data_IF_329869091564
#
_entry.id   IF_329869091564
#
_cell.length_a   1.000
_cell.length_b   1.000
_cell.length_c   1.000
_cell.angle_alpha   90.00
_cell.angle_beta   90.00
_cell.angle_gamma   90.00
#
_symmetry.space_group_name_H-M   'P 1'
#
loop_
_entity.id
_entity.type
_entity.pdbx_description
1 polymer ?
#
# COMPACT_ATOMS: atom_id res chain seq x y z
N UNK A 1 18.52 -10.52 14.63
CA UNK A 1 18.66 -9.49 13.62
C UNK A 1 17.89 -7.81 14.74
N UNK A 2 18.32 -6.95 14.46
CA UNK A 2 18.00 -5.53 14.96
C UNK A 2 16.84 -5.46 14.57
N UNK A 3 16.03 -6.11 14.03
CA UNK A 3 14.98 -5.72 13.46
C UNK A 3 15.26 -4.34 12.20
N UNK A 4 16.49 -3.96 12.10
CA UNK A 4 16.92 -2.87 11.35
C UNK A 4 17.92 -3.86 9.76
N UNK A 5 17.38 -3.16 8.78
CA UNK A 5 18.54 -3.93 7.62
C UNK A 5 19.97 -3.09 7.97
N UNK A 6 20.94 -3.82 7.52
CA UNK A 6 22.20 -2.92 7.53
C UNK A 6 22.09 -1.84 6.85
N UNK A 7 23.14 -0.81 7.04
CA UNK A 7 23.33 0.55 6.18
C UNK A 7 22.03 0.69 6.12
N UNK A 8 21.11 0.86 6.63
CA UNK A 8 19.44 1.62 6.04
C UNK A 8 19.46 2.71 7.46
N UNK A 9 18.41 3.57 7.58
CA UNK A 9 17.80 4.51 8.62
C UNK A 9 16.77 3.89 8.63
N UNK A 10 16.60 4.15 9.86
CA UNK A 10 14.87 3.39 10.91
C UNK A 10 13.77 3.43 9.35
N UNK A 11 13.70 4.50 9.17
CA UNK A 11 12.37 4.64 8.16
C UNK A 11 12.72 3.40 6.76
N UNK A 12 13.50 3.67 6.74
CA UNK A 12 14.30 3.22 5.09
C UNK A 12 13.91 1.30 5.56
N UNK A 13 14.27 0.33 6.53
CA UNK A 13 13.84 -0.68 7.11
C UNK A 13 12.38 -0.77 7.41
N UNK A 14 11.51 0.48 7.41
CA UNK A 14 9.79 -0.07 7.22
C UNK A 14 9.52 -0.30 5.99
N UNK A 15 10.49 0.73 5.13
CA UNK A 15 9.94 0.49 3.71
C UNK A 15 10.71 -0.58 3.51
N UNK A 16 11.74 -1.14 3.39
CA UNK A 16 12.31 -2.94 2.83
C UNK A 16 11.62 -3.81 3.85
N UNK A 17 10.71 -3.25 4.98
CA UNK A 17 10.00 -4.99 5.56
C UNK A 17 8.52 -4.93 4.53
N UNK A 18 7.87 -3.65 3.92
CA UNK A 18 6.73 -3.55 2.74
C UNK A 18 7.98 -4.41 1.56
N UNK A 19 8.55 -3.77 1.32
CA UNK A 19 9.26 -4.91 0.16
C UNK A 19 8.78 -6.33 -0.03
N UNK A 20 9.58 -7.09 1.41
CA UNK A 20 9.94 -7.98 1.43
C UNK A 20 8.70 -8.80 1.81
N UNK A 21 7.51 -8.08 2.23
CA UNK A 21 6.43 -8.53 2.30
C UNK A 21 5.66 -8.47 1.35
N UNK A 22 5.81 -8.00 0.04
CA UNK A 22 5.44 -8.01 -1.08
C UNK A 22 6.12 -9.15 -1.87
N UNK A 23 7.62 -9.31 -1.55
CA UNK A 23 8.01 -10.32 -2.28
C UNK A 23 7.57 -11.45 -1.84
N UNK A 24 7.15 -11.79 -0.47
CA UNK A 24 7.23 -13.15 -0.17
C UNK A 24 5.42 -13.48 -0.58
N UNK A 25 4.55 -12.00 -0.68
CA UNK A 25 3.59 -12.05 -1.68
C UNK A 25 3.18 -13.20 -2.98
N UNK A 26 4.11 -12.88 -3.39
CA UNK A 26 4.60 -12.84 -4.73
C UNK A 26 4.85 -15.29 -5.08
N UNK A 27 6.03 -15.43 -3.97
CA UNK A 27 6.18 -17.20 -3.79
C UNK A 27 6.21 -17.01 -2.47
N UNK A 28 5.26 -18.48 -1.90
CA UNK A 28 5.46 -18.85 -0.26
C UNK A 28 7.10 -18.77 -0.16
N UNK A 29 6.92 -18.13 0.49
CA UNK A 29 8.98 -17.87 0.61
C UNK A 29 9.26 -18.24 2.50
N UNK A 30 9.97 -19.09 2.44
CA UNK A 30 10.71 -19.09 3.87
C UNK A 30 11.00 -18.36 4.84
N UNK A 31 11.21 -16.51 3.78
CA UNK A 31 11.55 -15.54 4.64
C UNK A 31 10.77 -14.70 5.23
N UNK A 32 8.84 -15.80 5.84
CA UNK A 32 8.40 -14.99 6.60
C UNK A 32 8.42 -14.82 8.07
N UNK A 33 9.47 -15.94 8.82
CA UNK A 33 10.22 -16.01 9.76
C UNK A 33 10.52 -14.52 10.08
N UNK A 34 11.30 -13.54 9.01
CA UNK A 34 11.64 -12.12 9.23
C UNK A 34 10.92 -10.85 9.57
N UNK A 35 9.65 -11.42 9.12
CA UNK A 35 8.29 -10.67 10.00
C UNK A 35 7.96 -11.01 11.70
N UNK A 36 8.43 -11.93 12.07
CA UNK A 36 8.01 -11.75 13.68
C UNK A 36 9.46 -11.77 14.19
N UNK A 37 10.60 -11.79 13.50
CA UNK A 37 11.57 -11.40 14.30
C UNK A 37 12.28 -9.96 14.36
N UNK A 38 11.67 -9.36 12.99
CA UNK A 38 11.42 -7.93 13.19
C UNK A 38 10.25 -7.29 14.09
N UNK A 39 9.17 -8.13 14.19
CA UNK A 39 8.45 -7.40 15.33
C UNK A 39 9.10 -7.54 16.59
N UNK A 40 9.44 -8.61 17.19
CA UNK A 40 9.80 -8.81 18.49
C UNK A 40 11.14 -7.65 18.79
N UNK A 41 11.98 -7.15 17.75
CA UNK A 41 12.82 -6.56 17.90
C UNK A 41 12.65 -5.13 17.66
N UNK A 42 11.50 -4.90 17.57
CA UNK A 42 10.99 -3.18 17.27
C UNK A 42 9.66 -3.36 18.02
N UNK A 43 9.87 -1.33 18.46
CA UNK A 43 8.71 -1.35 19.00
C UNK A 43 7.51 -0.17 18.29
N UNK A 44 6.56 0.41 18.85
CA UNK A 44 5.84 1.40 18.12
C UNK A 44 6.40 2.52 17.27
N UNK A 45 7.60 2.82 18.45
CA UNK A 45 8.17 3.89 18.37
C UNK A 45 9.19 3.88 17.56
N UNK A 46 9.88 2.20 16.74
CA UNK A 46 11.02 2.49 15.73
C UNK A 46 11.45 3.54 14.48
N UNK A 47 10.15 4.66 14.19
CA UNK A 47 10.54 5.74 13.70
C UNK A 47 10.99 6.85 14.56
N UNK A 48 11.01 7.06 15.59
CA UNK A 48 11.91 8.10 16.10
C UNK A 48 11.31 9.59 16.38
N UNK A 49 11.62 10.66 15.90
CA UNK A 49 10.80 11.86 16.29
C UNK A 49 9.92 12.11 14.69
N UNK A 50 10.01 11.71 13.73
CA UNK A 50 9.58 11.94 12.60
C UNK A 50 8.36 11.18 12.33
N UNK A 51 7.35 11.53 12.19
CA UNK A 51 5.99 11.14 11.48
C UNK A 51 5.68 9.76 10.47
N UNK A 52 6.44 10.67 9.35
CA UNK A 52 6.58 9.82 8.34
C UNK A 52 7.51 8.40 8.41
N UNK A 53 8.01 8.50 8.97
CA UNK A 53 8.99 7.50 9.69
C UNK A 53 8.59 6.79 10.09
N UNK A 54 7.63 6.73 11.72
CA UNK A 54 6.29 5.83 11.60
C UNK A 54 5.47 5.05 10.92
N UNK A 55 5.17 5.87 9.73
CA UNK A 55 4.15 5.56 8.86
C UNK A 55 4.55 4.67 7.55
N UNK A 56 5.94 4.88 7.54
CA UNK A 56 6.73 3.98 6.64
C UNK A 56 6.65 2.34 7.09
N UNK A 57 6.78 2.45 8.36
CA UNK A 57 6.67 1.03 9.35
C UNK A 57 5.31 0.59 9.33
N UNK A 58 4.32 1.53 9.25
CA UNK A 58 3.22 0.93 9.42
C UNK A 58 2.26 0.36 8.05
N UNK A 59 3.20 0.79 6.99
CA UNK A 59 2.54 0.32 5.88
C UNK A 59 3.29 -1.11 5.96
N UNK A 60 4.50 -1.19 5.71
CA UNK A 60 5.28 -2.67 6.08
C UNK A 60 4.42 -3.53 7.28
N UNK A 61 4.16 -2.62 8.27
CA UNK A 61 3.27 -4.34 8.92
C UNK A 61 1.76 -4.60 8.65
N UNK A 62 1.21 -3.64 7.47
CA UNK A 62 -0.12 -4.05 6.87
C UNK A 62 0.03 -4.96 6.35
N UNK A 63 1.34 -4.54 4.96
CA UNK A 63 1.84 -5.20 4.20
C UNK A 63 2.10 -6.99 4.62
N UNK A 64 3.15 -7.12 6.03
CA UNK A 64 3.36 -8.22 6.52
C UNK A 64 2.15 -9.26 7.37
N UNK A 65 0.89 -8.16 7.40
CA UNK A 65 -0.20 -8.84 8.01
C UNK A 65 -0.90 -10.00 6.92
N UNK A 66 -0.93 -8.63 5.74
CA UNK A 66 -1.69 -9.62 4.45
C UNK A 66 -0.57 -10.64 4.18
N UNK A 67 0.24 -11.05 4.32
CA UNK A 67 1.36 -12.76 3.94
C UNK A 67 1.39 -13.52 5.17
N UNK A 68 1.84 -13.05 5.98
CA UNK A 68 1.36 -13.52 7.37
C UNK A 68 0.22 -12.92 8.60
N UNK A 69 -1.15 -13.47 9.14
CA UNK A 69 -1.69 -12.91 9.52
C UNK A 69 -1.53 -12.99 10.78
N UNK A 70 -0.69 -12.75 11.77
CA UNK A 70 -0.35 -11.85 12.93
C UNK A 70 -1.15 -10.63 13.29
N UNK A 71 -2.55 -11.17 14.06
CA UNK A 71 -3.04 -9.36 14.59
C UNK A 71 -2.25 -8.78 15.17
N UNK A 72 -1.50 -8.75 15.74
CA UNK A 72 -0.55 -8.08 16.63
C UNK A 72 0.16 -7.24 15.55
N UNK A 73 0.54 -7.46 14.25
CA UNK A 73 0.94 -6.79 12.91
C UNK A 73 -0.03 -5.61 12.83
N UNK A 74 -1.09 -6.06 12.59
CA UNK A 74 -2.52 -5.15 12.48
C UNK A 74 -2.53 -3.81 13.02
N UNK A 75 -2.22 -4.45 14.89
CA UNK A 75 -2.71 -3.70 16.40
C UNK A 75 -1.35 -2.56 16.12
N UNK A 76 -0.17 -2.94 15.76
CA UNK A 76 1.20 -2.00 15.41
C UNK A 76 0.76 -0.84 14.52
N UNK A 77 0.47 -1.53 13.16
CA UNK A 77 0.02 -0.54 12.13
C UNK A 77 -1.10 0.59 12.77
N UNK A 78 -2.34 0.30 13.88
CA UNK A 78 -3.44 0.68 13.91
C UNK A 78 -3.04 1.85 14.70
N UNK A 79 -1.70 1.24 15.75
CA UNK A 79 -1.80 2.44 16.80
C UNK A 79 -0.89 3.54 16.48
N UNK A 80 0.08 3.23 15.76
CA UNK A 80 0.74 3.51 15.03
C UNK A 80 0.31 5.04 14.15
N UNK A 81 -1.31 4.67 13.55
CA UNK A 81 -1.87 5.31 12.92
C UNK A 81 -2.30 6.62 13.62
N UNK A 82 -3.05 6.01 14.61
CA UNK A 82 -3.31 6.66 16.06
C UNK A 82 -2.59 7.65 17.00
N UNK A 83 -1.39 7.24 16.76
CA UNK A 83 -0.55 8.27 17.27
C UNK A 83 0.08 9.45 16.30
N UNK A 84 0.05 9.28 14.92
CA UNK A 84 0.09 10.26 14.29
C UNK A 84 -1.00 11.05 14.17
N UNK A 85 -2.52 10.85 14.17
CA UNK A 85 -3.85 11.51 14.33
C UNK A 85 -3.44 12.15 15.88
N UNK A 86 -3.19 12.05 16.62
CA UNK A 86 -2.81 12.84 17.80
C UNK A 86 -2.26 13.59 18.10
N UNK A 87 -0.96 13.42 17.45
CA UNK A 87 0.41 14.09 17.22
C UNK A 87 0.83 14.94 16.02
N UNK A 88 0.67 14.55 14.94
CA UNK A 88 0.93 15.62 13.80
C UNK A 88 -0.41 16.12 12.84
N UNK A 89 -1.43 15.83 13.12
CA UNK A 89 -2.53 16.58 12.45
C UNK A 89 -2.77 18.10 13.58
N UNK A 90 -2.82 19.14 12.76
CA UNK A 90 -2.91 20.22 13.00
C UNK A 90 -3.60 21.40 12.73
N UNK A 91 -4.88 21.49 13.01
CA UNK A 91 -6.15 21.95 12.11
C UNK A 91 -5.77 23.82 11.95
N UNK A 92 -4.89 24.12 13.46
CA UNK A 92 -4.27 25.37 12.79
C UNK A 92 -3.29 26.17 12.18
N UNK A 93 -2.45 25.03 11.86
CA UNK A 93 -1.53 25.44 11.15
C UNK A 93 -1.51 25.02 9.39
N UNK A 94 -1.32 26.00 8.57
CA UNK A 94 -1.68 25.51 6.87
C UNK A 94 -3.00 24.99 6.85
N UNK A 95 -3.99 25.37 8.09
CA UNK A 95 -5.46 24.87 8.11
C UNK A 95 -5.58 23.58 7.79
N UNK A 96 -4.88 22.67 8.59
CA UNK A 96 -4.74 21.11 8.53
C UNK A 96 -3.79 20.13 8.04
N UNK A 97 -3.85 19.15 7.67
CA UNK A 97 -2.56 18.43 7.39
C UNK A 97 -1.72 17.98 8.32
N UNK A 98 -0.83 17.22 8.62
CA UNK A 98 0.02 16.51 8.70
C UNK A 98 1.43 17.18 9.16
N UNK A 99 2.14 17.41 10.56
CA UNK A 99 3.40 18.28 10.60
C UNK A 99 4.20 16.62 10.36
N UNK A 100 6.17 17.38 9.97
CA UNK A 100 6.20 16.62 9.98
C UNK A 100 7.50 15.79 11.26
N UNK A 101 7.83 16.39 11.96
CA UNK A 101 8.23 15.81 13.05
C UNK A 101 7.91 16.79 13.98
N UNK A 102 7.69 16.30 15.47
CA UNK A 102 7.29 16.75 16.54
C UNK A 102 7.74 18.02 17.29
N UNK A 103 9.58 18.06 16.49
CA UNK A 103 9.92 19.37 16.95
C UNK A 103 10.37 20.58 15.91
N UNK A 104 9.89 19.89 14.71
CA UNK A 104 9.97 21.24 13.67
C UNK A 104 8.38 21.45 12.95
N UNK A 105 7.86 22.59 12.94
CA UNK A 105 7.03 23.02 12.39
C UNK A 105 6.11 23.01 11.14
N UNK A 106 6.91 21.40 10.22
CA UNK A 106 7.11 21.45 8.67
C UNK A 106 6.53 20.69 8.13
N UNK A 107 5.35 21.10 7.27
CA UNK A 107 4.39 19.89 6.79
C UNK A 107 4.85 19.88 5.13
N UNK A 108 5.45 18.48 4.99
CA UNK A 108 5.59 18.19 3.90
C UNK A 108 4.53 17.20 3.13
N UNK A 109 4.95 17.02 1.45
CA UNK A 109 4.09 16.11 1.16
C UNK A 109 4.12 14.45 1.54
N UNK A 110 5.45 14.14 1.37
CA UNK A 110 5.53 12.74 2.09
C UNK A 110 4.80 11.96 3.54
N UNK A 111 4.80 12.85 4.50
CA UNK A 111 3.87 12.85 5.66
C UNK A 111 2.56 12.39 5.23
N UNK A 112 1.83 13.02 4.79
CA UNK A 112 0.51 13.70 4.13
C UNK A 112 0.08 12.82 3.44
N UNK A 113 0.76 12.25 2.45
CA UNK A 113 0.58 10.84 1.53
C UNK A 113 0.47 9.67 2.23
N UNK A 114 1.56 9.79 2.82
CA UNK A 114 1.56 7.90 4.28
C UNK A 114 0.21 8.05 4.66
N UNK A 115 0.00 9.16 5.19
CA UNK A 115 -1.40 9.79 6.12
C UNK A 115 -2.82 8.86 5.14
N UNK A 116 -2.63 9.39 4.00
CA UNK A 116 -4.22 9.45 2.86
C UNK A 116 -4.25 7.89 2.60
N UNK A 117 -2.67 6.79 2.77
CA UNK A 117 -2.67 5.67 1.82
C UNK A 117 -3.09 4.81 2.99
N UNK A 118 -2.06 5.29 4.87
CA UNK A 118 -2.31 4.39 5.61
C UNK A 118 -3.66 4.39 6.10
N UNK A 119 -4.16 5.32 5.95
CA UNK A 119 -5.62 5.43 6.37
C UNK A 119 -6.35 4.31 5.19
N UNK A 120 -6.52 4.69 4.36
CA UNK A 120 -7.52 3.57 3.09
C UNK A 120 -7.13 2.16 3.61
N UNK A 121 -5.82 1.88 3.81
CA UNK A 121 -5.47 0.87 4.08
C UNK A 121 -5.71 0.01 5.58
N UNK A 122 -6.19 0.53 5.81
CA UNK A 122 -6.66 0.26 7.79
C UNK A 122 -8.19 0.05 7.25
N UNK A 123 -8.55 0.83 6.37
CA UNK A 123 -10.55 0.82 6.13
C UNK A 123 -11.20 -0.54 6.69
N UNK A 124 -10.50 -1.62 5.96
CA UNK A 124 -11.14 -2.66 5.66
C UNK A 124 -11.31 -3.34 7.09
N UNK A 125 -10.17 -2.76 8.21
CA UNK A 125 -9.76 -3.20 9.08
C UNK A 125 -10.91 -2.90 10.46
N UNK A 126 -11.29 -1.80 10.24
CA UNK A 126 -11.97 -0.81 11.14
C UNK A 126 -12.99 -1.71 12.24
N UNK A 127 -13.76 -2.56 11.89
CA UNK A 127 -14.29 -3.48 12.50
C UNK A 127 -13.33 -4.24 13.71
N UNK A 128 -12.26 -4.82 13.01
CA UNK A 128 -11.06 -5.59 13.94
C UNK A 128 -10.49 -4.72 14.73
N UNK A 129 -10.30 -3.84 14.96
CA UNK A 129 -9.66 -2.58 15.38
C UNK A 129 -10.34 -2.29 16.73
N UNK A 130 -11.91 -2.33 16.97
CA UNK A 130 -12.71 -1.53 17.46
C UNK A 130 -12.71 -0.48 17.35
N UNK A 131 -13.18 -0.26 15.96
CA UNK A 131 -13.31 1.40 15.72
C UNK A 131 -14.41 1.64 14.74
N UNK A 132 -15.15 2.61 14.35
CA UNK A 132 -16.43 2.65 13.69
C UNK A 132 -15.97 2.50 12.38
N UNK A 133 -17.08 1.71 11.29
CA UNK A 133 -16.18 1.45 10.08
C UNK A 133 -16.28 2.95 9.18
N UNK A 134 -16.68 3.94 9.63
CA UNK A 134 -16.23 5.12 9.12
C UNK A 134 -14.84 5.83 9.20
N UNK A 135 -14.79 5.40 10.31
CA UNK A 135 -13.07 5.64 11.14
C UNK A 135 -11.92 6.09 10.10
N UNK A 136 -11.45 5.28 9.57
CA UNK A 136 -10.46 5.64 8.26
C UNK A 136 -11.18 6.32 7.45
N UNK A 137 -11.74 5.86 6.63
CA UNK A 137 -12.29 6.50 5.50
C UNK A 137 -12.65 8.28 5.46
N UNK A 138 -13.02 8.68 7.04
CA UNK A 138 -13.31 9.81 7.79
C UNK A 138 -11.68 10.67 7.46
N UNK A 139 -10.72 9.89 8.10
CA UNK A 139 -9.38 10.33 7.90
C UNK A 139 -9.08 10.69 6.44
N UNK A 140 -9.13 9.43 5.66
CA UNK A 140 -8.80 9.62 4.48
C UNK A 140 -8.97 10.61 3.65
N UNK A 141 -10.66 10.87 3.78
CA UNK A 141 -11.41 12.37 2.83
C UNK A 141 -11.08 13.57 3.66
N UNK A 142 -10.33 13.79 5.06
CA UNK A 142 -10.36 14.82 5.39
C UNK A 142 -9.02 14.78 4.76
N UNK A 143 -7.57 14.51 5.38
CA UNK A 143 -6.25 14.48 4.41
C UNK A 143 -6.73 14.90 2.99
N UNK A 144 -7.10 14.24 2.32
CA UNK A 144 -7.41 14.18 0.51
C UNK A 144 -8.05 15.49 0.72
N UNK A 145 -8.71 15.72 1.12
CA UNK A 145 -9.39 17.27 0.93
C UNK A 145 -8.59 18.52 0.83
N UNK A 146 -7.44 18.11 2.33
CA UNK A 146 -6.48 19.15 2.66
C UNK A 146 -5.40 19.03 1.98
N UNK A 147 -5.03 18.18 1.45
CA UNK A 147 -4.17 17.86 0.30
C UNK A 147 -3.86 18.67 -1.11
N UNK A 148 -5.46 18.37 -1.92
CA UNK A 148 -5.55 18.84 -2.59
C UNK A 148 -6.03 20.35 -2.55
N UNK A 149 -6.22 20.78 -2.04
CA UNK A 149 -6.18 22.79 -1.94
C UNK A 149 -5.14 22.72 -0.69
N UNK A 150 -3.73 22.16 -0.85
CA UNK A 150 -2.97 22.42 -0.18
C UNK A 150 -1.85 23.22 -0.92
N UNK A 151 -1.71 23.26 -1.95
CA UNK A 151 -1.28 23.19 -3.23
C UNK A 151 0.16 22.93 -3.65
N UNK A 152 0.52 21.93 -2.88
CA UNK A 152 1.63 20.59 -3.19
C UNK A 152 1.42 20.39 -4.49
N UNK A 153 0.11 19.81 -5.20
CA UNK A 153 0.09 19.34 -6.75
C UNK A 153 0.52 21.09 -7.27
N UNK A 154 1.79 21.45 -7.69
CA UNK A 154 1.84 21.78 -8.97
C UNK A 154 1.21 21.91 -10.21
N UNK A 155 1.51 23.37 -11.15
CA UNK A 155 1.03 23.23 -12.40
C UNK A 155 1.12 22.21 -13.26
N UNK A 156 2.44 21.46 -13.53
CA UNK A 156 2.94 20.42 -14.61
C UNK A 156 2.41 18.95 -13.68
N UNK A 157 1.41 19.11 -12.64
CA UNK A 157 0.84 17.78 -12.17
C UNK A 157 1.78 17.01 -11.34
N UNK A 158 3.05 17.67 -10.78
CA UNK A 158 3.88 17.02 -10.08
C UNK A 158 4.10 17.57 -8.54
N UNK A 159 4.16 16.60 -7.34
CA UNK A 159 4.30 17.12 -6.21
C UNK A 159 5.24 17.59 -5.36
N UNK A 160 5.32 18.76 -5.32
CA UNK A 160 6.90 19.53 -4.48
C UNK A 160 6.67 19.02 -3.06
N UNK A 161 8.05 19.02 -2.54
CA UNK A 161 8.00 18.56 -1.37
C UNK A 161 7.41 19.03 0.03
N UNK A 162 7.19 20.38 0.17
CA UNK A 162 6.46 20.63 1.22
C UNK A 162 5.87 22.32 1.01
N UNK A 163 5.41 22.67 2.09
CA UNK A 163 5.31 23.74 2.56
C UNK A 163 6.07 25.17 3.21
N UNK A 164 6.09 26.39 2.73
CA UNK A 164 6.64 27.68 3.43
C UNK A 164 5.23 28.65 3.91
N UNK A 165 6.22 29.22 4.74
CA UNK A 165 5.37 30.41 5.34
C UNK A 165 5.12 31.29 4.41
N UNK A 166 4.15 31.79 4.31
CA UNK A 166 3.26 32.43 3.14
C UNK A 166 4.38 33.86 2.98
N UNK A 167 5.50 34.69 3.88
CA UNK A 167 5.70 35.49 4.54
C UNK A 167 7.32 35.52 3.94
N UNK A 168 7.50 34.66 3.61
CA UNK A 168 8.90 34.25 3.05
C UNK A 168 9.49 33.82 1.87
N UNK A 169 10.37 34.76 1.40
CA UNK A 169 10.55 34.97 -0.05
C UNK A 169 11.85 33.58 -0.21
N UNK A 170 12.13 33.05 -0.92
CA UNK A 170 12.28 31.52 -1.27
C UNK A 170 13.91 31.85 -1.46
N UNK A 171 14.63 31.82 -0.61
CA UNK A 171 15.94 32.10 -0.56
C UNK A 171 16.85 30.60 -0.70
N UNK A 172 17.24 30.58 -1.85
CA UNK A 172 18.22 29.24 -2.13
C UNK A 172 18.99 28.33 -1.33
N UNK A 173 18.99 28.44 -0.05
CA UNK A 173 19.58 27.94 0.58
C UNK A 173 18.63 26.81 1.51
N UNK A 174 18.87 25.51 1.26
CA UNK A 174 18.04 24.36 1.48
C UNK A 174 17.78 24.22 3.44
N UNK A 175 18.27 24.98 4.13
CA UNK A 175 18.49 24.45 5.50
C UNK A 175 17.72 25.34 6.76
N UNK A 176 17.64 26.49 6.34
CA UNK A 176 17.39 28.01 7.21
C UNK A 176 16.06 28.32 7.51
N UNK A 177 15.14 27.68 6.99
CA UNK A 177 13.85 28.11 6.81
C UNK A 177 12.75 27.03 7.72
N UNK A 178 13.24 25.64 7.88
CA UNK A 178 12.16 24.97 8.54
C UNK A 178 11.30 25.04 9.93
N UNK A 179 11.48 26.22 10.44
CA UNK A 179 11.27 27.07 11.79
C UNK A 179 9.95 27.75 12.19
N UNK A 180 9.53 27.95 10.89
CA UNK A 180 8.34 29.14 10.96
C UNK A 180 7.04 28.78 10.26
N UNK A 181 6.57 27.74 10.11
CA UNK A 181 5.06 27.42 9.50
C UNK A 181 4.34 28.37 11.14
N UNK A 182 4.56 29.67 11.21
CA UNK A 182 3.27 30.09 12.34
C UNK A 182 2.35 30.75 12.15
N UNK A 183 2.00 30.99 10.94
CA UNK A 183 1.23 31.73 10.29
C UNK A 183 0.04 30.68 9.43
N UNK A 184 -1.33 31.23 9.76
CA UNK A 184 -2.26 30.47 9.65
C UNK A 184 -2.35 29.87 7.97
N UNK A 185 -1.60 30.96 6.81
CA UNK A 185 -1.56 30.60 5.43
C UNK A 185 -0.18 29.89 5.40
N UNK A 186 0.07 29.06 4.92
CA UNK A 186 0.85 28.65 3.76
C UNK A 186 0.81 28.26 2.40
N UNK A 187 2.12 28.35 1.89
CA UNK A 187 2.12 28.62 0.29
C UNK A 187 3.24 26.92 0.06
N UNK A 188 2.97 26.84 -1.05
CA UNK A 188 4.01 25.86 -1.94
C UNK A 188 5.39 26.40 -1.76
N UNK A 189 6.08 25.31 -1.25
CA UNK A 189 7.69 25.68 -1.45
C UNK A 189 8.51 25.58 -2.69
N UNK A 190 7.44 24.91 -3.67
CA UNK A 190 8.49 25.11 -5.08
C UNK A 190 9.56 24.09 -5.02
N UNK A 191 9.48 23.20 -4.11
CA UNK A 191 10.91 22.34 -3.60
C UNK A 191 11.01 21.43 -4.80
N UNK A 192 11.95 20.23 -4.70
CA UNK A 192 12.01 19.29 -5.50
C UNK A 192 10.94 18.40 -5.65
N UNK A 193 10.64 17.77 -6.53
CA UNK A 193 9.81 16.88 -6.86
C UNK A 193 10.36 15.49 -6.98
N UNK A 194 10.47 15.22 -5.70
CA UNK A 194 10.68 13.62 -5.36
C UNK A 194 10.22 12.38 -6.30
N UNK A 195 10.25 10.98 -6.67
CA UNK A 195 9.63 10.58 -6.79
C UNK A 195 8.73 9.83 -6.30
N UNK A 196 9.21 9.93 -4.99
CA UNK A 196 8.23 8.81 -4.04
C UNK A 196 6.45 9.42 -3.60
N UNK A 197 7.06 11.00 -3.73
CA UNK A 197 5.82 12.10 -3.86
C UNK A 197 4.94 11.94 -4.52
N UNK A 198 5.69 11.53 -5.74
CA UNK A 198 4.68 11.10 -6.89
C UNK A 198 3.88 10.28 -6.81
N UNK A 199 4.26 8.98 -6.24
CA UNK A 199 4.06 7.57 -6.22
C UNK A 199 2.83 7.40 -5.00
N UNK A 200 3.66 7.41 -3.46
CA UNK A 200 2.75 7.26 -2.33
C UNK A 200 1.20 7.44 -2.54
N UNK A 201 0.72 9.02 -3.60
CA UNK A 201 -0.23 9.91 -3.32
C UNK A 201 -1.26 8.38 -4.71
N UNK A 202 -0.44 7.92 -5.46
CA UNK A 202 -1.31 7.48 -6.43
C UNK A 202 -2.18 6.21 -6.21
N UNK A 203 -1.61 5.42 -4.92
CA UNK A 203 -2.38 4.75 -4.06
C UNK A 203 -3.19 5.00 -2.90
N UNK A 204 -3.01 5.59 -2.36
CA UNK A 204 -3.94 6.30 -1.72
C UNK A 204 -5.62 7.34 -2.45
N UNK A 205 -5.19 7.47 -3.44
CA UNK A 205 -6.09 8.33 -4.02
C UNK A 205 -6.60 7.06 -5.47
N UNK A 206 -6.41 5.60 -5.55
CA UNK A 206 -6.83 4.45 -6.08
C UNK A 206 -7.46 3.78 -5.06
N UNK A 207 -7.70 3.79 -3.82
CA UNK A 207 -8.13 3.28 -2.69
C UNK A 207 -9.10 4.17 -2.31
N UNK A 208 -8.72 5.63 -2.14
CA UNK A 208 -10.00 6.28 -2.20
C UNK A 208 -11.34 6.46 -2.76
N UNK A 209 -10.56 6.08 -4.19
CA UNK A 209 -11.31 6.07 -5.31
C UNK A 209 -12.34 4.97 -5.61
N UNK A 210 -12.01 3.77 -4.97
CA UNK A 210 -12.33 2.36 -4.80
C UNK A 210 -13.55 2.59 -4.17
N UNK A 211 -13.39 3.38 -2.53
CA UNK A 211 -13.98 3.83 -1.62
C UNK A 211 -15.49 4.63 -1.89
N UNK A 212 -14.98 5.07 -2.91
CA UNK A 212 -16.20 6.45 -2.75
C UNK A 212 -16.63 6.62 -4.37
N UNK A 213 -16.17 5.92 -5.17
CA UNK A 213 -16.48 6.24 -6.45
C UNK A 213 -15.84 7.35 -7.49
N UNK A 214 -15.49 8.44 -6.19
CA UNK A 214 -15.10 9.68 -7.06
C UNK A 214 -14.18 9.48 -8.36
N UNK A 215 -14.78 9.97 -9.19
CA UNK A 215 -13.66 9.11 -10.39
C UNK A 215 -12.70 10.17 -10.73
N UNK A 216 -12.57 11.29 -10.09
CA UNK A 216 -12.13 12.85 -10.06
C UNK A 216 -10.25 11.88 -9.49
N UNK A 217 -10.29 11.39 -8.56
CA UNK A 217 -9.74 10.71 -7.96
C UNK A 217 -8.24 10.24 -8.90
N UNK A 218 -8.85 9.34 -9.41
CA UNK A 218 -8.51 8.81 -10.45
C UNK A 218 -7.63 9.23 -11.59
N UNK A 219 -8.78 10.27 -12.15
CA UNK A 219 -8.01 11.27 -13.31
C UNK A 219 -6.55 12.11 -12.34
N UNK A 220 -6.63 12.63 -11.54
CA UNK A 220 -5.76 13.17 -10.78
C UNK A 220 -4.86 12.29 -10.71
N UNK A 221 -4.59 10.64 -9.82
CA UNK A 221 -4.05 9.74 -10.31
C UNK A 221 -2.97 9.77 -11.19
N UNK A 222 -3.74 9.80 -12.55
CA UNK A 222 -3.50 9.05 -14.00
C UNK A 222 -2.63 10.75 -14.34
N UNK A 223 -3.07 11.69 -14.14
CA UNK A 223 -2.28 12.82 -14.44
C UNK A 223 -0.71 12.80 -13.66
N UNK A 224 -0.52 12.58 -12.39
CA UNK A 224 0.87 12.41 -11.99
C UNK A 224 1.40 11.34 -12.47
N UNK A 225 1.12 10.59 -12.44
CA UNK A 225 1.49 9.06 -12.85
C UNK A 225 1.96 9.71 -14.52
N UNK A 226 1.29 10.25 -14.96
CA UNK A 226 1.65 10.50 -16.86
C UNK A 226 2.95 11.37 -16.48
N UNK A 227 2.22 12.91 -15.61
CA UNK A 227 3.92 14.05 -15.56
C UNK A 227 5.33 13.02 -15.12
N UNK A 228 4.93 12.23 -13.92
CA UNK A 228 6.43 11.52 -13.44
C UNK A 228 6.85 10.76 -14.97
N UNK A 229 6.27 10.24 -15.24
CA UNK A 229 6.98 9.18 -16.38
C UNK A 229 7.50 10.17 -17.76
N UNK A 230 6.71 10.87 -17.69
CA UNK A 230 7.72 11.85 -18.67
C UNK A 230 8.44 12.86 -18.21
N UNK A 231 8.64 13.49 -17.12
CA UNK A 231 9.77 14.20 -16.15
C UNK A 231 10.63 14.31 -15.74
N UNK A 232 10.79 12.79 -14.93
CA UNK A 232 11.49 12.37 -14.30
C UNK A 232 12.32 11.04 -14.80
N UNK A 233 12.56 11.36 -16.10
CA UNK A 233 13.16 10.37 -17.09
C UNK A 233 14.44 10.87 -17.57
N UNK A 234 15.11 9.39 -17.71
CA UNK A 234 16.73 10.09 -18.40
C UNK A 234 16.05 10.22 -20.49
N UNK A 235 16.78 10.87 -20.87
CA UNK A 235 16.34 10.57 -22.64
C UNK A 235 16.37 9.43 -23.21
N UNK A 236 16.59 8.56 -22.15
CA UNK A 236 16.13 6.91 -22.82
C UNK A 236 15.09 6.51 -22.36
N UNK A 237 14.04 6.96 -21.67
CA UNK A 237 13.16 6.85 -20.89
C UNK A 237 12.94 6.13 -19.67
N UNK A 238 14.03 6.11 -19.19
CA UNK A 238 14.46 5.43 -17.85
C UNK A 238 13.93 6.41 -16.28
N UNK A 239 13.71 5.77 -15.19
CA UNK A 239 13.39 6.60 -14.00
C UNK A 239 14.38 6.83 -13.82
N UNK A 240 14.43 8.52 -13.31
CA UNK A 240 15.73 9.40 -12.63
C UNK A 240 15.26 10.05 -11.05
N UNK A 241 15.88 9.72 -10.30
CA UNK A 241 15.52 11.07 -9.04
C UNK A 241 16.51 12.10 -9.96
N UNK A 242 15.59 13.43 -9.37
CA UNK A 242 16.15 14.56 -9.55
C UNK A 242 18.22 14.74 -9.05
N UNK A 243 18.26 14.21 -8.02
CA UNK A 243 19.56 14.42 -7.73
C UNK A 243 20.86 13.39 -8.38
N UNK A 244 20.56 12.66 -9.13
CA UNK A 244 21.13 11.31 -10.12
C UNK A 244 22.27 12.26 -10.26
N UNK A 245 23.43 12.05 -10.25
CA UNK A 245 24.34 10.77 -9.55
C UNK A 245 24.53 10.53 -8.37
N UNK A 246 24.24 12.10 -7.55
CA UNK A 246 25.14 12.25 -5.99
C UNK A 246 23.43 12.29 -5.54
N UNK A 247 22.65 11.84 -5.31
CA UNK A 247 22.27 11.25 -4.17
C UNK A 247 22.10 10.45 -2.77
N UNK A 248 21.82 11.15 -1.68
CA UNK A 248 22.10 10.88 0.02
C UNK A 248 21.56 9.37 -0.14
N UNK A 249 21.61 9.00 0.82
CA UNK A 249 21.16 7.97 1.51
C UNK A 249 19.63 7.36 1.37
N UNK A 250 18.61 8.62 1.48
CA UNK A 250 17.47 8.50 1.77
C UNK A 250 16.65 8.32 0.12
N UNK A 251 17.21 9.24 -0.75
CA UNK A 251 17.13 9.07 -1.94
C UNK A 251 16.93 8.02 -2.92
N UNK A 252 18.12 7.01 -2.65
CA UNK A 252 18.26 5.83 -3.67
C UNK A 252 17.31 4.99 -3.14
N UNK A 253 16.02 4.91 -2.27
CA UNK A 253 15.16 4.06 -1.99
C UNK A 253 13.51 4.74 -3.05
N UNK A 254 13.78 6.26 -3.51
CA UNK A 254 12.82 7.01 -3.68
C UNK A 254 11.96 6.57 -5.22
N UNK A 255 12.65 5.98 -5.92
CA UNK A 255 12.27 5.02 -7.74
C UNK A 255 11.74 4.16 -6.98
N UNK A 256 12.06 3.44 -6.32
CA UNK A 256 11.32 1.91 -5.91
C UNK A 256 9.96 2.02 -5.42
N UNK A 257 10.06 2.96 -4.59
CA UNK A 257 8.51 3.45 -3.94
C UNK A 257 7.62 3.91 -5.08
N UNK A 258 7.94 5.12 -5.85
CA UNK A 258 7.69 5.33 -7.13
C UNK A 258 6.78 4.02 -7.74
N UNK A 259 8.06 2.95 -7.80
CA UNK A 259 6.92 1.98 -9.31
C UNK A 259 6.35 1.12 -8.27
N UNK A 260 6.54 0.87 -6.99
CA UNK A 260 5.63 0.24 -6.27
C UNK A 260 4.26 0.25 -6.26
N UNK A 261 3.80 2.25 -6.18
CA UNK A 261 2.83 2.91 -5.75
C UNK A 261 1.89 2.72 -7.53
N UNK A 262 2.77 3.16 -8.16
CA UNK A 262 2.15 3.12 -9.77
C UNK A 262 1.83 1.32 -9.58
N UNK A 263 2.45 0.67 -9.61
CA UNK A 263 1.73 -0.63 -9.41
C UNK A 263 0.41 -0.95 -8.94
N UNK A 264 0.21 -0.27 -7.79
CA UNK A 264 -1.13 -0.46 -6.90
C UNK A 264 -1.79 0.35 -7.16
N UNK A 265 -1.86 1.25 -8.66
CA UNK A 265 -2.75 2.44 -9.24
C UNK A 265 -3.30 1.12 -10.41
N UNK A 266 -2.41 0.50 -11.16
CA UNK A 266 -3.00 -0.09 -12.44
C UNK A 266 -4.26 -1.13 -12.05
N UNK A 267 -4.49 -1.86 -10.95
CA UNK A 267 -5.62 -2.68 -10.73
C UNK A 267 -7.29 -1.92 -11.04
N UNK A 268 -6.85 -0.67 -10.45
CA UNK A 268 -8.14 1.06 -10.24
C UNK A 268 -8.07 1.40 -12.16
N UNK A 269 -7.65 1.18 -13.08
CA UNK A 269 -7.62 1.88 -13.89
C UNK A 269 -8.66 1.04 -15.01
N UNK A 270 -9.37 1.47 -15.62
CA UNK A 270 -10.24 1.04 -16.56
C UNK A 270 -9.98 0.86 -17.73
N UNK A 271 -8.79 1.93 -18.06
CA UNK A 271 -8.47 2.74 -19.41
C UNK A 271 -7.13 1.67 -19.83
N UNK A 272 -7.70 0.59 -20.99
CA UNK A 272 -6.04 0.30 -21.70
C UNK A 272 -5.34 0.77 -22.25
N UNK A 273 -4.86 2.23 -22.62
CA UNK A 273 -3.84 2.62 -23.45
C UNK A 273 -3.17 3.04 -22.32
N UNK A 274 -3.59 3.38 -20.86
CA UNK A 274 -2.69 3.82 -19.22
C UNK A 274 -2.07 2.65 -18.73
N UNK A 275 -3.12 1.83 -18.80
CA UNK A 275 -2.82 0.27 -18.27
C UNK A 275 -1.73 -0.30 -18.90
N UNK A 276 -1.75 0.15 -20.22
CA UNK A 276 -0.22 -0.86 -21.09
C UNK A 276 0.89 0.76 -20.87
N UNK A 277 0.61 1.50 -21.05
CA UNK A 277 1.50 2.42 -20.96
C UNK A 277 2.53 2.22 -19.42
N UNK A 278 2.00 2.18 -18.44
CA UNK A 278 2.55 1.82 -17.23
C UNK A 278 2.85 0.60 -16.56
N UNK A 279 2.45 -0.82 -17.36
CA UNK A 279 2.91 -1.78 -17.38
C UNK A 279 4.62 -1.28 -18.46
N UNK A 280 4.32 -0.90 -19.79
CA UNK A 280 5.56 -1.35 -20.89
C UNK A 280 6.33 -0.24 -19.62
N UNK A 281 6.09 1.12 -19.15
CA UNK A 281 7.45 1.67 -18.57
C UNK A 281 7.89 1.01 -17.42
N UNK A 282 7.29 0.61 -16.53
CA UNK A 282 7.88 -0.59 -15.48
C UNK A 282 8.80 -1.89 -16.16
N UNK A 283 8.06 -2.46 -17.03
CA UNK A 283 8.57 -3.46 -17.44
C UNK A 283 10.45 -2.84 -18.23
N UNK A 284 10.09 -1.45 -19.43
CA UNK A 284 11.65 -0.95 -19.40
C UNK A 284 12.72 -0.33 -18.39
N UNK A 285 12.57 -0.24 -17.22
CA UNK A 285 12.70 0.18 -16.57
C UNK A 285 13.64 -1.45 -15.56
N UNK A 286 12.85 -2.10 -15.48
CA UNK A 286 13.11 -3.58 -15.27
C UNK A 286 14.58 -3.94 -15.98
N UNK A 287 14.18 -4.06 -17.05
CA UNK A 287 14.64 -4.73 -18.39
C UNK A 287 16.81 -3.88 -18.48
N UNK A 288 16.32 -2.54 -18.14
CA UNK A 288 17.29 -1.84 -17.82
C UNK A 288 18.09 -2.32 -16.82
N UNK A 289 17.49 -2.53 -15.57
CA UNK A 289 18.31 -2.82 -14.17
C UNK A 289 18.48 -4.18 -14.17
N UNK A 290 17.61 -5.05 -14.57
CA UNK A 290 18.24 -6.66 -14.70
C UNK A 290 19.51 -6.54 -15.87
N UNK A 291 19.65 -6.43 -16.99
CA UNK A 291 20.60 -6.46 -17.99
C UNK A 291 22.43 -5.96 -17.32
N UNK A 292 21.74 -4.62 -16.50
CA UNK A 292 23.45 -3.80 -16.87
C UNK A 292 23.69 -3.31 -15.74
N UNK A 293 22.47 -3.61 -14.36
CA UNK A 293 22.65 -2.12 -13.05
C UNK A 293 22.86 -3.25 -11.87
N UNK A 294 22.60 -5.12 -12.33
CA UNK A 294 23.60 -5.65 -11.02
C UNK A 294 24.90 -5.54 -11.20
N UNK A 295 25.62 -5.67 -9.71
CA UNK A 295 26.93 -5.61 -9.52
C UNK A 295 27.01 -6.77 -9.57
N UNK A 296 28.13 -7.40 -10.14
CA UNK A 296 28.53 -8.79 -10.38
C UNK A 296 29.61 -8.84 -9.11
N UNK A 297 30.29 -8.22 -8.27
CA UNK A 297 31.30 -8.45 -7.25
C UNK A 297 30.59 -8.42 -5.92
N UNK A 298 28.71 -7.93 -5.66
CA UNK A 298 28.21 -8.15 -4.42
C UNK A 298 27.02 -8.63 -4.70
N UNK A 299 25.98 -8.43 -6.30
CA UNK A 299 25.01 -8.89 -6.11
C UNK A 299 24.10 -7.58 -6.12
N UNK A 300 24.14 -6.46 -5.77
CA UNK A 300 23.81 -5.14 -5.49
C UNK A 300 23.47 -4.27 -6.74
N UNK A 301 22.30 -3.74 -6.78
CA UNK A 301 21.68 -3.15 -7.97
C UNK A 301 21.77 -1.41 -7.67
N UNK A 302 22.81 -0.62 -8.50
CA UNK A 302 22.79 0.34 -8.86
C UNK A 302 22.09 1.50 -8.74
N UNK A 303 22.47 2.60 -7.74
CA UNK A 303 21.17 3.49 -7.60
C UNK A 303 20.52 4.08 -9.20
N UNK A 304 21.55 4.27 -10.28
CA UNK A 304 21.16 4.96 -11.29
C UNK A 304 20.86 3.51 -12.49
N UNK A 305 19.42 3.43 -12.80
CA UNK A 305 18.85 2.84 -13.64
C UNK A 305 19.33 2.79 -14.88
N UNK A 306 19.42 4.09 -15.64
CA UNK A 306 19.65 4.10 -16.92
C UNK A 306 21.21 3.62 -17.47
N UNK A 307 20.70 2.92 -18.81
CA UNK A 307 22.26 2.61 -19.96
C UNK A 307 23.28 3.93 -19.99
N UNK A 308 22.69 4.87 -19.87
CA UNK A 308 23.25 5.62 -19.99
C UNK A 308 24.80 6.24 -19.06
N UNK A 309 24.75 5.40 -17.98
CA UNK A 309 25.71 5.04 -17.53
C UNK A 309 26.63 3.73 -17.24
N UNK A 310 27.65 3.82 -17.72
CA UNK A 310 28.44 2.57 -18.04
C UNK A 310 28.60 1.87 -16.65
N UNK A 311 28.35 2.35 -15.36
CA UNK A 311 28.84 1.37 -14.07
C UNK A 311 28.11 0.75 -13.53
N UNK A 312 27.51 -0.69 -13.88
CA UNK A 312 26.92 -1.20 -12.94
C UNK A 312 27.24 -1.26 -11.45
N UNK A 313 28.86 -1.24 -11.46
CA UNK A 313 29.33 -1.54 -9.75
C UNK A 313 29.20 0.27 -8.99
N UNK A 314 28.05 1.19 -9.10
CA UNK A 314 28.54 2.56 -8.55
C UNK A 314 28.67 2.10 -7.29
N UNK A 315 29.54 3.44 -6.51
CA UNK A 315 30.18 3.79 -5.71
C UNK A 315 28.96 3.84 -4.41
N UNK A 316 27.68 4.41 -4.62
CA UNK A 316 26.44 4.57 -4.16
C UNK A 316 25.84 3.75 -3.53
N UNK A 317 25.55 2.22 -4.36
CA UNK A 317 24.77 1.62 -4.28
C UNK A 317 24.61 0.44 -2.64
N UNK A 318 24.23 0.68 -2.24
CA UNK A 318 23.52 -0.44 -1.13
C UNK A 318 22.40 -1.38 -0.97
N UNK A 319 21.92 -1.09 0.84
CA UNK A 319 20.04 -1.76 0.44
C UNK A 319 19.69 -1.30 0.22
N UNK A 320 19.78 0.21 0.24
CA UNK A 320 18.27 1.35 -0.22
C UNK A 320 18.40 0.84 -1.78
N UNK A 321 19.34 1.03 -2.56
CA UNK A 321 19.14 1.25 -3.87
C UNK A 321 18.99 -0.52 -4.42
N UNK A 322 19.21 -1.93 -3.87
CA UNK A 322 19.01 -2.43 -3.80
C UNK A 322 17.46 -3.00 -3.85
N UNK A 323 17.23 -2.47 -2.66
CA UNK A 323 15.44 -2.20 -2.28
C UNK A 323 14.54 -1.85 -3.05
N UNK A 324 15.06 -0.70 -3.98
CA UNK A 324 14.53 -0.19 -4.90
C UNK A 324 14.88 -0.87 -6.27
N UNK A 325 15.44 -1.77 -6.13
CA UNK A 325 15.51 -2.68 -7.34
C UNK A 325 14.54 -3.81 -7.10
N UNK A 326 14.01 -4.57 -5.63
CA UNK A 326 13.18 -5.43 -5.78
C UNK A 326 11.88 -4.60 -5.60
N UNK A 327 11.71 -3.54 -5.45
CA UNK A 327 10.29 -2.67 -5.56
C UNK A 327 9.73 -3.36 -6.95
N UNK A 328 10.93 -2.86 -8.06
CA UNK A 328 10.68 -2.63 -9.08
C UNK A 328 10.20 -3.78 -9.76
N UNK A 329 11.00 -4.88 -9.61
CA UNK A 329 10.76 -6.59 -10.01
C UNK A 329 9.78 -6.87 -9.59
N UNK A 330 9.84 -6.74 -8.28
CA UNK A 330 7.99 -7.03 -7.79
C UNK A 330 6.65 -6.43 -8.60
N UNK A 331 7.01 -5.22 -9.02
CA UNK A 331 5.83 -4.32 -9.36
C UNK A 331 5.64 -5.18 -10.93
N UNK A 332 7.02 -5.12 -11.66
CA UNK A 332 6.64 -5.81 -12.88
C UNK A 332 6.03 -7.68 -12.73
N UNK A 333 6.60 -8.21 -11.72
CA UNK A 333 5.23 -9.52 -12.03
C UNK A 333 3.96 -9.60 -11.55
N UNK A 334 3.86 -8.52 -10.92
CA UNK A 334 2.35 -7.91 -10.04
C UNK A 334 1.69 -7.96 -11.17
N UNK A 335 2.24 -6.64 -12.23
CA UNK A 335 1.19 -6.37 -12.77
C UNK A 335 1.15 -6.42 -14.48
N UNK A 336 2.33 -7.58 -15.16
CA UNK A 336 2.25 -8.30 -16.43
C UNK A 336 2.67 -9.69 -16.11
N UNK A 337 1.36 -9.95 -16.72
CA UNK A 337 1.06 -11.42 -16.98
C UNK A 337 1.82 -12.36 -17.45
N UNK A 338 2.72 -13.37 -17.18
CA UNK A 338 3.87 -14.41 -17.99
C UNK A 338 2.91 -14.53 -19.38
N UNK A 339 4.02 -14.41 -20.56
CA UNK A 339 3.89 -14.33 -22.12
C UNK A 339 3.35 -15.79 -22.29
N UNK A 340 3.43 -16.84 -21.20
CA UNK A 340 3.42 -18.52 -21.57
C UNK A 340 3.03 -19.29 -20.57
N UNK A 341 2.36 -18.63 -19.41
CA UNK A 341 1.74 -19.12 -18.77
C UNK A 341 0.07 -19.00 -19.12
N UNK A 342 -0.85 -20.14 -18.96
CA UNK A 342 -2.05 -20.60 -19.00
C UNK A 342 -2.46 -20.29 -17.71
N UNK A 343 -2.11 -19.68 -16.19
CA UNK A 343 -2.01 -19.65 -14.51
C UNK A 343 -2.12 -17.91 -14.46
N UNK A 344 -3.10 -17.79 -14.38
CA UNK A 344 -3.63 -16.69 -13.58
C UNK A 344 -3.05 -16.28 -12.50
N UNK A 345 -1.59 -15.79 -12.13
CA UNK A 345 -1.33 -15.57 -10.63
C UNK A 345 -1.72 -14.34 -10.36
N UNK A 346 -3.01 -13.85 -9.31
CA UNK A 346 -3.60 -13.17 -9.16
C UNK A 346 -2.98 -12.68 -7.04
N UNK A 347 -2.74 -11.52 -7.71
CA UNK A 347 -2.25 -10.08 -6.60
C UNK A 347 -3.23 -10.29 -5.04
N UNK A 348 -2.63 -10.96 -3.93
CA UNK A 348 -3.16 -10.86 -2.64
C UNK A 348 -3.31 -9.82 -1.93
N UNK A 349 -4.92 -9.69 -1.93
CA UNK A 349 -5.27 -8.40 -0.96
C UNK A 349 -5.99 -9.09 0.06
N UNK A 350 -5.58 -8.96 1.33
CA UNK A 350 -6.44 -9.13 2.52
C UNK A 350 -7.81 -10.08 2.39
N UNK A 351 -8.52 -11.47 3.22
CA UNK A 351 -9.36 -11.77 3.08
C UNK A 351 -9.29 -11.91 1.59
N UNK A 352 -9.55 -13.67 1.75
CA UNK A 352 -9.75 -14.38 0.96
C UNK A 352 -11.01 -14.88 0.59
N UNK A 353 -11.82 -13.55 -0.67
CA UNK A 353 -13.01 -13.70 -1.41
C UNK A 353 -13.52 -14.69 -2.30
N UNK A 354 -13.81 -15.49 -1.51
CA UNK A 354 -14.85 -16.20 -3.64
C UNK A 354 -15.51 -15.06 -3.99
N UNK A 355 -15.74 -15.32 -5.22
CA UNK A 355 -16.60 -14.52 -6.01
C UNK A 355 -17.36 -15.14 -7.04
N UNK A 356 -18.91 -14.55 -7.13
CA UNK A 356 -19.57 -15.17 -7.71
C UNK A 356 -19.43 -14.92 -9.40
N UNK A 357 -20.10 -15.32 -10.06
CA UNK A 357 -20.17 -15.42 -12.04
C UNK A 357 -20.60 -13.96 -12.21
N UNK A 358 -20.92 -12.80 -11.06
CA UNK A 358 -21.51 -11.53 -11.32
C UNK A 358 -20.57 -10.62 -10.80
N UNK A 359 -19.59 -10.91 -10.26
CA UNK A 359 -17.76 -10.47 -9.09
C UNK A 359 -18.03 -9.85 -7.93
N UNK A 360 -19.41 -10.72 -7.63
CA UNK A 360 -19.96 -10.59 -6.17
C UNK A 360 -19.07 -11.11 -5.03
N UNK A 361 -18.81 -10.30 -3.74
CA UNK A 361 -17.81 -10.83 -3.01
C UNK A 361 -18.29 -11.83 -1.95
N UNK A 362 -18.19 -13.05 -1.50
CA UNK A 362 -19.00 -13.59 -0.66
C UNK A 362 -18.66 -13.45 0.66
N UNK A 363 -19.07 -12.79 1.97
CA UNK A 363 -18.86 -12.25 3.30
C UNK A 363 -18.52 -12.73 4.29
N UNK A 364 -17.71 -13.05 5.07
CA UNK A 364 -17.36 -13.37 6.17
C UNK A 364 -16.76 -14.94 5.65
N UNK A 365 -15.54 -15.07 4.91
CA UNK A 365 -14.97 -16.65 4.58
C UNK A 365 -13.93 -16.85 5.36
N UNK A 366 -13.59 -18.47 5.84
CA UNK A 366 -12.36 -18.55 6.99
C UNK A 366 -12.37 -19.93 6.31
N UNK A 367 -10.50 -19.97 6.09
CA UNK A 367 -10.02 -20.72 5.30
C UNK A 367 -9.18 -22.22 5.32
N UNK A 368 -10.07 -22.41 6.55
CA UNK A 368 -8.92 -23.85 7.61
C UNK A 368 -9.31 -24.82 7.96
N UNK A 369 -8.93 -26.12 7.07
CA UNK A 369 -9.60 -27.29 7.40
C UNK A 369 -11.00 -27.48 8.61
N UNK A 370 -12.19 -26.97 8.18
CA UNK A 370 -13.15 -26.41 8.90
C UNK A 370 -13.45 -27.63 9.10
N UNK A 371 -13.96 -28.80 10.14
CA UNK A 371 -15.28 -29.62 10.76
C UNK A 371 -15.95 -29.01 10.81
N UNK A 372 -17.34 -29.83 10.50
CA UNK A 372 -18.93 -29.12 10.74
C UNK A 372 -18.98 -29.13 12.01
N UNK A 373 -18.21 -29.46 13.45
CA UNK A 373 -18.34 -29.36 14.52
C UNK A 373 -17.49 -27.77 15.00
N UNK A 374 -16.62 -27.51 14.03
CA UNK A 374 -15.66 -26.11 13.82
C UNK A 374 -16.69 -24.67 13.48
N UNK A 375 -17.25 -25.28 12.55
CA UNK A 375 -18.27 -24.15 11.74
C UNK A 375 -19.48 -24.31 13.06
N UNK A 376 -20.06 -25.27 13.22
CA UNK A 376 -20.82 -25.25 14.28
C UNK A 376 -20.73 -23.91 15.65
N UNK A 377 -19.03 -24.25 16.46
CA UNK A 377 -19.28 -23.94 17.27
C UNK A 377 -18.60 -21.93 17.26
N UNK A 378 -18.27 -21.95 15.77
CA UNK A 378 -17.97 -20.45 15.55
C UNK A 378 -19.13 -19.81 15.30
N UNK A 379 -20.42 -20.17 14.73
CA UNK A 379 -21.72 -19.79 14.80
C UNK A 379 -22.54 -19.49 16.22
N UNK A 380 -22.21 -20.26 16.43
CA UNK A 380 -22.84 -20.65 18.55
C UNK A 380 -22.01 -19.39 18.93
N UNK A 381 -20.93 -19.15 19.05
CA UNK A 381 -20.31 -17.98 19.44
C UNK A 381 -20.54 -16.81 18.93
N UNK A 382 -21.43 -16.44 17.55
CA UNK A 382 -21.45 -15.34 16.51
C UNK A 382 -22.80 -14.92 17.00
N UNK A 383 -22.88 -13.57 17.79
CA UNK A 383 -24.38 -13.01 18.04
C UNK A 383 -25.24 -13.05 17.49
N UNK A 384 -24.98 -12.65 16.21
CA UNK A 384 -25.32 -12.16 14.91
C UNK A 384 -25.77 -12.99 14.12
N UNK A 385 -25.17 -14.35 14.06
CA UNK A 385 -25.04 -15.28 13.32
C UNK A 385 -26.82 -16.14 13.93
N UNK A 386 -27.54 -16.91 12.57
CA UNK A 386 -28.33 -17.41 12.38
C UNK A 386 -28.70 -18.50 11.41
N UNK A 387 -27.35 -18.64 11.52
CA UNK A 387 -27.09 -20.21 10.35
C UNK A 387 -25.59 -20.42 10.43
N UNK A 388 -24.84 -21.67 9.76
CA UNK A 388 -24.39 -21.85 9.21
C UNK A 388 -23.99 -22.94 8.43
N UNK A 389 -23.34 -23.01 7.16
CA UNK A 389 -23.03 -23.82 6.01
C UNK A 389 -21.45 -24.63 6.47
N UNK A 390 -21.33 -26.08 6.59
CA UNK A 390 -20.74 -26.59 6.39
C UNK A 390 -20.58 -27.53 4.84
N UNK A 391 -19.15 -28.12 4.49
CA UNK A 391 -18.68 -28.81 3.15
C UNK A 391 -19.53 -28.18 1.63
N UNK A 392 -19.43 -26.83 1.82
CA UNK A 392 -19.37 -26.08 0.86
C UNK A 392 -18.38 -25.67 -0.31
N UNK A 393 -18.38 -27.49 -1.43
CA UNK A 393 -17.43 -27.52 -2.22
C UNK A 393 -17.24 -26.85 -3.61
N UNK A 394 -15.89 -26.13 -3.30
CA UNK A 394 -15.54 -25.18 -4.07
C UNK A 394 -14.48 -25.99 -4.52
N UNK A 395 -13.73 -25.89 -5.83
CA UNK A 395 -12.38 -26.30 -6.41
C UNK A 395 -11.84 -27.62 -5.83
N UNK A 396 -12.89 -28.90 -5.09
CA UNK A 396 -12.13 -29.66 -3.81
C UNK A 396 -12.22 -29.78 -2.53
N UNK A 397 -12.22 -27.86 -2.49
CA UNK A 397 -12.04 -27.72 -0.98
C UNK A 397 -13.01 -27.68 -0.14
N UNK A 398 -13.00 -27.94 1.50
CA UNK A 398 -14.39 -27.99 1.86
C UNK A 398 -14.14 -26.40 2.87
N UNK A 399 -15.02 -25.74 2.75
CA UNK A 399 -15.04 -24.62 3.83
C UNK A 399 -16.24 -24.42 4.56
N UNK A 400 -16.21 -23.73 5.59
CA UNK A 400 -17.60 -23.26 5.96
C UNK A 400 -18.44 -21.90 5.85
N UNK A 401 -18.90 -21.41 6.11
CA UNK A 401 -20.02 -20.21 5.84
C UNK A 401 -20.63 -19.98 7.04
N UNK A 402 -20.57 -18.28 7.82
CA UNK A 402 -21.35 -17.81 8.61
C UNK A 402 -22.23 -17.53 8.27
N UNK A 403 -23.73 -16.94 8.72
CA UNK A 403 -24.67 -16.33 7.73
C UNK A 403 -25.66 -15.55 9.22
N UNK A 404 -25.63 -14.09 9.04
CA UNK A 404 -26.48 -13.17 9.56
C UNK A 404 -27.57 -12.96 9.18
N UNK A 405 -28.83 -11.95 9.98
CA UNK A 405 -30.07 -11.95 9.44
C UNK A 405 -29.43 -10.40 8.40
N UNK A 406 -28.52 -10.30 8.29
CA UNK A 406 -28.41 -8.78 6.97
C UNK A 406 -28.03 -9.55 5.67
N UNK A 407 -27.89 -11.41 5.56
CA UNK A 407 -27.35 -11.86 4.52
C UNK A 407 -28.51 -12.36 3.98
N UNK A 408 -29.81 -12.20 4.55
CA UNK A 408 -31.12 -13.05 4.42
C UNK A 408 -31.58 -12.41 2.63
N UNK A 409 -31.00 -11.51 2.50
CA UNK A 409 -31.87 -10.99 1.23
C UNK A 409 -30.88 -11.24 -0.28
N UNK A 410 -29.53 -11.48 0.14
CA UNK A 410 -28.52 -11.84 -0.71
C UNK A 410 -28.30 -13.53 -1.06
N UNK A 411 -29.16 -14.51 -0.59
CA UNK A 411 -29.15 -15.54 -1.63
C UNK A 411 -29.27 -15.93 -2.91
N UNK A 412 -28.16 -16.58 -3.10
CA UNK A 412 -28.42 -17.00 -4.80
C UNK A 412 -29.66 -17.69 -5.01
N UNK A 413 -30.13 -17.72 -6.41
CA UNK A 413 -30.90 -18.84 -6.66
C UNK A 413 -31.01 -20.09 -5.98
N UNK A 414 -32.18 -21.03 -6.02
CA UNK A 414 -32.11 -22.39 -5.37
C UNK A 414 -31.99 -22.66 -3.99
N UNK A 415 -31.80 -21.54 -3.45
CA UNK A 415 -31.84 -21.56 -1.17
C UNK A 415 -32.64 -20.84 -0.66
N UNK A 416 -33.61 -21.96 -0.05
CA UNK A 416 -34.25 -21.07 0.92
C UNK A 416 -33.71 -21.24 2.52
N UNK A 417 -34.26 -20.24 2.94
CA UNK A 417 -33.53 -20.24 4.75
C UNK A 417 -35.10 -20.30 5.53
N UNK A 418 -35.28 -21.67 6.20
CA UNK A 418 -36.20 -22.33 7.41
C UNK A 418 -35.61 -21.17 8.50
N UNK A 419 -36.55 -20.87 9.29
CA UNK A 419 -36.54 -20.23 10.56
C UNK A 419 -35.85 -21.00 11.78
N UNK A 420 -34.38 -21.03 11.47
CA UNK A 420 -34.32 -21.76 12.70
C UNK A 420 -32.58 -20.85 13.28
N UNK A 421 -32.14 -21.08 14.13
CA UNK A 421 -31.10 -20.96 15.29
C UNK A 421 -29.92 -21.87 13.99
N UNK A 422 -28.90 -20.87 14.82
CA UNK A 422 -27.54 -21.66 13.96
C UNK A 422 -27.28 -23.15 14.24
N UNK A 423 -28.06 -23.73 15.52
CA UNK A 423 -27.85 -25.58 15.72
C UNK A 423 -28.61 -26.14 14.31
N UNK A 424 -30.16 -25.68 13.95
CA UNK A 424 -30.88 -26.29 13.37
C UNK A 424 -30.71 -26.65 11.47
N UNK A 425 -29.61 -25.80 10.95
CA UNK A 425 -29.69 -25.55 9.56
C UNK A 425 -29.22 -26.87 8.71
N UNK A 426 -29.85 -27.54 7.76
CA UNK A 426 -29.37 -28.60 6.67
C UNK A 426 -29.34 -27.76 5.48
N UNK A 427 -28.59 -27.84 4.48
CA UNK A 427 -28.44 -27.56 3.07
C UNK A 427 -29.77 -28.61 2.90
N UNK A 428 -31.04 -28.49 2.12
CA UNK A 428 -32.06 -29.42 1.46
C UNK A 428 -31.74 -29.73 0.09
N UNK A 429 -30.42 -29.45 -0.88
CA UNK A 429 -30.31 -29.56 -1.94
C UNK A 429 -28.60 -30.18 -1.71
N UNK A 430 -27.94 -31.03 -1.70
CA UNK A 430 -26.90 -31.71 -1.51
C UNK A 430 -25.39 -31.76 -2.77
N UNK A 431 -26.46 -30.73 -4.18
CA UNK A 431 -25.89 -30.46 -5.43
C UNK A 431 -24.10 -29.49 -5.35
N UNK A 432 -23.45 -30.03 -5.90
CA UNK A 432 -22.62 -29.36 -5.98
C UNK A 432 -22.68 -27.77 -6.82
N UNK A 433 -22.10 -26.76 -6.07
CA UNK A 433 -21.77 -25.36 -6.43
C UNK A 433 -21.10 -25.22 -7.87
N UNK A 434 -22.46 -25.28 -8.72
CA UNK A 434 -21.56 -25.11 -9.80
C UNK A 434 -21.32 -23.41 -10.38
N UNK A 435 -20.14 -23.13 -10.80
CA UNK A 435 -19.36 -22.13 -10.93
C UNK A 435 -18.70 -21.14 -10.05
N UNK A 436 -18.46 -21.75 -8.83
CA UNK A 436 -17.62 -20.79 -7.96
C UNK A 436 -16.01 -20.81 -8.38
N UNK A 437 -15.63 -19.82 -8.90
CA UNK A 437 -14.51 -19.52 -8.87
C UNK A 437 -13.57 -19.42 -7.59
N UNK A 438 -12.89 -20.23 -6.75
CA UNK A 438 -11.79 -19.37 -6.22
C UNK A 438 -10.87 -18.79 -7.07
N UNK A 439 -10.45 -17.34 -6.15
CA UNK A 439 -9.63 -17.02 -6.69
C UNK A 439 -8.39 -17.65 -6.30
N UNK A 440 -8.00 -18.22 -6.77
CA UNK A 440 -7.02 -19.25 -6.18
C UNK A 440 -5.49 -18.54 -6.24
N UNK A 441 -4.89 -18.67 -5.39
CA UNK A 441 -3.85 -18.24 -4.73
C UNK A 441 -2.16 -18.34 -5.82
#
# INVERSE_FOLDING_TARGET
>A
MSGLWKNEQRWQSGNTLETLANFVSLLDSPLKYIFHQTFINTDMFVGGDCFDDHQWWLLGWLQAYSVEPDINYLYRAANIHDFVVVNAWNDTMCKGGLQWCSKNAYKNAITNELFLVSSMRLHPYAALLDRAPTYYLNWALKEWQWFERSGLINGDYLINDGLSSSNQAISTSHERNMNRLRDGTCVNNNGTTWTYNQGVILSGLALLYNATGNTTLIDIAQKIADATIQRLIYSDGILKEPCEPNCNDDQQLFKGIFVRHLAYLIPYLTDAAHIQRYRSFLQQNAESVWTSKRCELDGLYSLIWSNQSANSCDSSRNTSSTSAAWDLFISVAKTIPPSNISSSNWTWLGLGNCMDDKNASMPNFNKMNVTETVCRTTAEQDKGAVAYDHQLGCNGFQYCRIRTLSDQHQTPPGWSYENGTAQNVTRTNKLPVSGCYLRVD
#
